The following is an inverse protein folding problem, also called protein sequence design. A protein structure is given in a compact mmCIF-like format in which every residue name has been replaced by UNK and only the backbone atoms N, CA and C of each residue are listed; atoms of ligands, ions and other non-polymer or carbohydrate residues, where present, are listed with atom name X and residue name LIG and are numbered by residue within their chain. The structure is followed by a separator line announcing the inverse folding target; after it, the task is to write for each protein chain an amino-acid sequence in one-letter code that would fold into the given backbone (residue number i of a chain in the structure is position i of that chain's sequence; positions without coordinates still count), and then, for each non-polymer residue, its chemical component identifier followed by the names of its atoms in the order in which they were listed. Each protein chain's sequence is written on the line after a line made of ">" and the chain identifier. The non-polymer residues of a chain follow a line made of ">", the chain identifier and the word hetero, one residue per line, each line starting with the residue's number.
data_IF_582311210732
#
_entry.id   IF_582311210732
#
_cell.length_a   1.000
_cell.length_b   1.000
_cell.length_c   1.000
_cell.angle_alpha   90.00
_cell.angle_beta   90.00
_cell.angle_gamma   90.00
#
_symmetry.space_group_name_H-M   'P 1'
#
loop_
_entity.id
_entity.type
_entity.pdbx_description
1 polymer ?
#
# COMPACT_ATOMS: atom_id res chain seq x y z
N UNK A 1 42.13 -40.02 -23.93
CA UNK A 1 41.67 -39.16 -22.73
C UNK A 1 40.32 -39.07 -22.69
N UNK A 2 39.42 -39.53 -22.38
CA UNK A 2 37.84 -39.61 -22.32
C UNK A 2 37.98 -38.59 -21.10
N UNK A 3 37.09 -37.72 -21.13
CA UNK A 3 36.54 -36.80 -19.99
C UNK A 3 35.10 -37.25 -19.38
N UNK A 4 35.21 -37.78 -18.15
CA UNK A 4 33.83 -38.05 -17.54
C UNK A 4 33.43 -36.75 -17.44
N UNK A 5 32.12 -36.77 -17.56
CA UNK A 5 31.26 -35.76 -17.42
C UNK A 5 30.17 -36.16 -15.77
N UNK A 6 31.02 -35.41 -14.44
CA UNK A 6 29.97 -36.11 -13.51
C UNK A 6 28.70 -35.20 -13.35
N UNK A 7 27.37 -35.86 -14.16
CA UNK A 7 26.25 -35.41 -13.38
C UNK A 7 26.14 -35.75 -11.96
N UNK A 8 26.38 -34.81 -11.41
CA UNK A 8 26.12 -34.96 -9.88
C UNK A 8 25.24 -34.10 -9.62
N UNK A 9 23.87 -34.37 -10.18
CA UNK A 9 22.56 -33.61 -9.73
C UNK A 9 21.62 -34.39 -9.58
N UNK A 10 22.09 -34.99 -8.27
CA UNK A 10 20.91 -36.59 -7.65
C UNK A 10 20.24 -35.61 -6.25
N UNK A 11 19.78 -34.62 -6.27
CA UNK A 11 18.92 -33.91 -5.00
C UNK A 11 18.04 -35.48 -4.92
N UNK A 12 18.52 -35.89 -3.52
CA UNK A 12 17.75 -36.99 -3.03
C UNK A 12 16.97 -36.15 -1.77
N UNK A 13 15.96 -35.38 -2.31
CA UNK A 13 14.47 -34.88 -1.39
C UNK A 13 13.52 -35.47 -2.04
N UNK A 14 13.66 -36.63 -1.30
CA UNK A 14 12.15 -37.68 -1.35
C UNK A 14 11.10 -36.36 -1.71
N UNK A 15 10.13 -36.64 -2.66
CA UNK A 15 9.00 -35.74 -2.82
C UNK A 15 8.16 -35.66 -1.21
N UNK A 16 7.66 -34.97 -0.67
CA UNK A 16 6.55 -35.22 0.29
C UNK A 16 5.41 -35.89 -0.10
N UNK A 17 5.62 -37.21 0.58
CA UNK A 17 4.02 -37.65 0.10
C UNK A 17 3.18 -36.76 0.82
N UNK A 18 2.01 -36.61 0.35
CA UNK A 18 0.69 -36.28 1.02
C UNK A 18 0.37 -37.41 1.34
N UNK A 19 -0.35 -36.79 3.24
CA UNK A 19 -0.96 -37.38 3.37
C UNK A 19 -2.45 -37.87 3.04
N UNK A 20 -3.35 -38.96 3.39
CA UNK A 20 -5.01 -39.50 3.10
C UNK A 20 -5.08 -38.75 3.07
N UNK A 21 -5.04 -38.17 4.40
CA UNK A 21 -6.19 -37.16 4.85
C UNK A 21 -6.13 -35.63 4.26
N UNK A 22 -4.92 -35.36 3.92
CA UNK A 22 -4.55 -34.09 2.83
C UNK A 22 -5.49 -34.22 1.61
N UNK A 23 -5.19 -35.80 1.04
CA UNK A 23 -5.89 -36.09 -0.43
C UNK A 23 -6.74 -35.78 -0.30
N UNK A 24 -7.80 -36.20 1.00
CA UNK A 24 -9.55 -36.81 0.59
C UNK A 24 -10.05 -34.85 1.05
N UNK A 25 -9.02 -33.77 1.97
CA UNK A 25 -9.46 -32.38 1.96
C UNK A 25 -9.09 -31.88 0.80
N UNK A 26 -8.27 -31.86 -0.12
CA UNK A 26 -8.08 -31.15 -1.52
C UNK A 26 -9.53 -32.38 -2.63
N UNK A 27 -9.76 -33.34 -2.02
CA UNK A 27 -10.76 -34.22 -3.05
C UNK A 27 -12.29 -33.27 -2.56
N UNK A 28 -12.48 -32.88 -1.08
CA UNK A 28 -13.47 -32.26 -1.00
C UNK A 28 -13.89 -31.13 -1.52
N UNK A 29 -12.74 -29.62 -1.52
CA UNK A 29 -12.30 -29.08 -2.71
C UNK A 29 -13.01 -29.73 -4.03
N UNK A 30 -14.22 -30.15 -4.38
CA UNK A 30 -14.57 -31.01 -5.40
C UNK A 30 -15.28 -29.49 -6.39
N UNK A 31 -15.71 -28.00 -5.61
CA UNK A 31 -15.89 -26.93 -6.08
C UNK A 31 -14.37 -26.26 -6.05
N UNK A 32 -13.64 -26.95 -7.00
CA UNK A 32 -12.05 -26.41 -7.26
C UNK A 32 -12.10 -24.71 -7.13
N UNK A 33 -10.99 -24.45 -6.28
CA UNK A 33 -10.31 -23.14 -6.59
C UNK A 33 -10.37 -22.39 -7.82
N UNK A 34 -11.62 -21.58 -8.25
CA UNK A 34 -11.83 -21.17 -9.26
C UNK A 34 -11.04 -20.96 -10.44
N UNK A 35 -10.79 -21.03 -11.54
CA UNK A 35 -9.43 -20.79 -12.16
C UNK A 35 -8.09 -19.89 -11.83
N UNK A 36 -7.32 -20.15 -11.65
CA UNK A 36 -6.36 -19.41 -11.45
C UNK A 36 -6.34 -18.04 -11.84
N UNK A 37 -6.94 -17.78 -13.22
CA UNK A 37 -7.51 -16.96 -13.60
C UNK A 37 -8.29 -15.95 -13.77
N UNK A 38 -9.29 -16.51 -13.37
CA UNK A 38 -10.60 -16.24 -12.47
C UNK A 38 -10.27 -15.78 -10.74
N UNK A 39 -9.57 -16.27 -9.95
CA UNK A 39 -9.15 -15.84 -8.78
C UNK A 39 -8.51 -14.46 -9.17
N UNK A 40 -7.18 -14.03 -9.81
CA UNK A 40 -6.84 -13.00 -10.49
C UNK A 40 -7.39 -11.94 -11.20
N UNK A 41 -8.15 -12.48 -11.84
CA UNK A 41 -9.50 -11.56 -12.23
C UNK A 41 -10.22 -10.72 -10.90
N UNK A 42 -10.86 -11.38 -10.18
CA UNK A 42 -11.14 -11.12 -9.24
C UNK A 42 -10.37 -10.27 -8.11
N UNK A 43 -8.99 -10.59 -8.01
CA UNK A 43 -8.35 -10.08 -7.38
C UNK A 43 -7.73 -7.90 -7.73
N UNK A 44 -7.64 -8.33 -8.97
CA UNK A 44 -7.34 -7.27 -9.90
C UNK A 44 -9.08 -6.61 -9.45
N UNK A 45 -10.07 -6.56 -9.95
CA UNK A 45 -11.09 -5.97 -9.39
C UNK A 45 -11.36 -5.65 -8.50
N UNK A 46 -11.13 -6.49 -7.38
CA UNK A 46 -11.30 -5.99 -5.68
C UNK A 46 -10.33 -4.84 -5.78
N UNK A 47 -8.83 -4.59 -6.49
CA UNK A 47 -7.98 -3.97 -6.41
C UNK A 47 -8.47 -2.08 -6.62
N UNK A 48 -9.13 -2.33 -8.29
CA UNK A 48 -9.43 -1.53 -8.75
C UNK A 48 -10.72 -0.80 -8.18
N UNK A 49 -11.78 -1.51 -7.63
CA UNK A 49 -12.41 -1.09 -6.91
C UNK A 49 -12.21 -0.15 -5.26
N UNK A 50 -11.28 -0.82 -4.48
CA UNK A 50 -10.59 -0.38 -3.38
C UNK A 50 -9.70 1.02 -3.73
N UNK A 51 -8.98 1.05 -4.99
CA UNK A 51 -8.63 1.88 -5.60
C UNK A 51 -9.41 3.62 -5.89
N UNK A 52 -10.58 2.64 -6.18
CA UNK A 52 -11.49 3.99 -6.76
C UNK A 52 -12.25 4.45 -5.81
N UNK A 53 -12.20 3.55 -4.49
CA UNK A 53 -13.31 4.14 -3.33
C UNK A 53 -12.15 5.00 -2.19
N UNK A 54 -11.33 5.23 -2.94
CA UNK A 54 -9.94 5.64 -1.98
C UNK A 54 -9.90 7.11 -2.35
N UNK A 55 -9.81 7.03 -4.06
CA UNK A 55 -10.05 8.40 -5.24
C UNK A 55 -11.60 9.45 -4.77
N UNK A 56 -12.61 8.26 -4.26
CA UNK A 56 -13.83 8.97 -4.21
C UNK A 56 -13.83 9.89 -2.70
N UNK A 57 -13.10 8.86 -2.04
CA UNK A 57 -12.84 9.76 -0.17
C UNK A 57 -12.05 10.79 -0.19
N UNK A 58 -10.92 10.72 -1.00
CA UNK A 58 -10.15 11.89 -1.24
C UNK A 58 -11.03 12.87 -2.01
N UNK A 59 -11.78 12.76 -2.79
CA UNK A 59 -12.38 13.80 -3.34
C UNK A 59 -13.59 14.52 -2.93
N UNK A 60 -14.19 13.57 -1.66
CA UNK A 60 -15.31 14.22 -0.87
C UNK A 60 -14.57 15.10 0.26
N UNK A 61 -13.45 14.38 0.65
CA UNK A 61 -12.65 15.12 1.71
C UNK A 61 -11.93 16.74 0.69
N UNK A 62 -11.51 16.88 -0.02
CA UNK A 62 -11.24 17.90 -0.89
C UNK A 62 -11.87 19.19 -0.94
N UNK A 63 -13.30 18.41 -0.97
CA UNK A 63 -14.87 19.20 -1.07
C UNK A 63 -14.62 19.86 0.09
N UNK A 64 -15.07 19.20 1.08
CA UNK A 64 -15.20 19.67 2.43
C UNK A 64 -14.14 20.82 2.98
N UNK A 65 -12.83 20.32 2.86
CA UNK A 65 -11.55 21.31 3.33
C UNK A 65 -11.87 22.58 2.74
N UNK A 66 -12.68 23.62 2.74
CA UNK A 66 -12.63 24.67 2.12
C UNK A 66 -11.78 25.97 2.87
N UNK A 67 -11.22 26.90 1.94
CA UNK A 67 -10.16 28.12 2.72
C UNK A 67 -10.76 28.31 3.89
N UNK A 68 -12.26 28.36 3.69
CA UNK A 68 -13.19 29.61 4.67
C UNK A 68 -13.40 28.70 5.94
N UNK A 69 -13.24 27.40 6.04
CA UNK A 69 -12.90 26.78 7.28
C UNK A 69 -11.83 26.48 8.17
N UNK A 70 -10.95 27.39 7.55
CA UNK A 70 -9.32 27.72 8.20
C UNK A 70 -9.16 28.94 8.31
N UNK A 71 -10.23 29.93 7.74
CA UNK A 71 -10.09 31.08 8.23
C UNK A 71 -9.88 31.38 9.93
N UNK A 72 -10.82 30.91 10.46
CA UNK A 72 -10.93 31.03 11.74
C UNK A 72 -10.10 30.33 12.57
N UNK A 73 -9.02 29.44 11.68
CA UNK A 73 -7.88 29.05 12.63
C UNK A 73 -6.29 29.60 12.31
N UNK A 74 -6.26 30.66 10.79
CA UNK A 74 -5.76 31.72 11.25
C UNK A 74 -5.03 33.12 12.30
N UNK A 75 -3.69 33.07 12.32
CA UNK A 75 -3.45 34.07 13.40
C UNK A 75 -4.08 35.22 12.89
N UNK A 76 -4.52 35.62 14.22
CA UNK A 76 -5.14 37.40 13.83
C UNK A 76 -3.88 38.33 13.26
N UNK A 77 -3.14 38.29 14.56
CA UNK A 77 -1.60 39.32 14.71
C UNK A 77 -0.44 38.44 14.39
N UNK A 78 0.95 39.19 13.58
CA UNK A 78 2.06 38.96 13.43
C UNK A 78 2.58 38.00 14.87
N UNK A 79 3.63 36.49 14.78
CA UNK A 79 4.25 36.24 15.77
C UNK A 79 4.91 37.46 16.14
N UNK A 80 4.97 37.56 17.51
CA UNK A 80 6.03 38.82 18.16
C UNK A 80 5.45 40.00 18.20
N UNK A 81 4.55 40.36 17.49
CA UNK A 81 3.86 41.79 17.37
C UNK A 81 1.90 41.65 17.71
N UNK A 82 1.62 42.78 18.27
CA UNK A 82 0.57 43.08 17.87
C UNK A 82 -0.36 43.68 17.24
N UNK A 83 0.32 44.01 16.22
CA UNK A 83 -0.19 43.95 14.66
C UNK A 83 -0.77 43.49 13.85
N UNK A 84 -2.09 43.66 13.43
CA UNK A 84 -3.17 42.90 12.90
C UNK A 84 -2.49 42.24 11.53
N UNK A 85 -2.75 40.80 11.58
CA UNK A 85 -2.41 40.56 9.33
C UNK A 85 -3.56 41.38 9.12
N UNK A 86 -3.71 41.67 7.48
CA UNK A 86 -4.27 41.91 6.85
C UNK A 86 -5.12 40.88 6.05
N UNK A 87 -6.31 41.12 6.25
CA UNK A 87 -7.45 40.08 5.24
C UNK A 87 -6.78 39.09 4.53
N UNK A 88 -6.11 39.76 3.38
CA UNK A 88 -5.58 39.00 2.72
C UNK A 88 -4.52 37.87 2.68
N UNK A 89 -3.68 38.72 3.90
CA UNK A 89 -2.66 37.24 3.96
C UNK A 89 -3.39 36.08 5.15
N UNK A 90 -4.48 36.69 5.90
CA UNK A 90 -5.09 35.68 6.58
C UNK A 90 -5.44 34.88 5.20
N UNK A 91 -6.36 34.92 4.20
CA UNK A 91 -6.64 34.37 3.36
C UNK A 91 -5.96 33.62 2.80
N UNK A 92 -4.40 33.67 2.54
CA UNK A 92 -3.27 32.96 1.93
C UNK A 92 -3.15 32.11 2.85
N UNK A 93 -2.88 32.50 4.32
CA UNK A 93 -2.59 31.18 5.11
C UNK A 93 -3.72 30.23 5.14
N UNK A 94 -5.13 30.12 5.32
CA UNK A 94 -6.02 29.31 5.23
C UNK A 94 -6.00 28.95 3.91
N UNK A 95 -5.98 29.39 2.93
CA UNK A 95 -5.57 28.12 1.39
C UNK A 95 -4.74 27.54 1.49
N UNK A 96 -3.24 27.82 2.24
CA UNK A 96 -2.21 27.40 2.46
C UNK A 96 -2.70 26.36 3.61
N UNK A 97 -3.23 26.49 4.38
CA UNK A 97 -3.88 25.09 5.72
C UNK A 97 -4.74 24.27 5.03
N UNK A 98 -5.41 24.99 3.92
CA UNK A 98 -6.60 23.92 3.54
C UNK A 98 -5.80 23.02 2.51
N UNK A 99 -4.97 23.72 1.57
CA UNK A 99 -4.15 22.54 0.58
C UNK A 99 -3.11 21.26 1.42
N UNK A 100 -2.50 21.65 2.76
CA UNK A 100 -1.68 20.87 3.73
C UNK A 100 -2.58 20.41 4.34
N UNK A 101 -3.59 20.62 4.43
CA UNK A 101 -4.68 19.41 4.93
C UNK A 101 -4.94 18.33 4.30
N UNK A 102 -5.52 18.48 3.16
CA UNK A 102 -6.12 18.10 1.79
C UNK A 102 -4.94 16.69 1.28
N UNK A 103 -4.16 17.42 1.38
CA UNK A 103 -2.55 16.71 0.87
C UNK A 103 -2.16 15.19 1.87
N UNK A 104 -2.36 16.16 3.00
CA UNK A 104 -2.18 15.29 4.54
C UNK A 104 -2.93 13.56 4.41
N UNK A 105 -4.37 14.30 3.85
CA UNK A 105 -5.30 13.79 4.52
C UNK A 105 -5.68 12.14 3.36
N UNK A 106 -5.12 13.28 1.93
CA UNK A 106 -4.82 12.02 0.63
C UNK A 106 -3.67 10.86 1.08
N UNK A 107 -2.87 11.21 1.49
CA UNK A 107 -1.59 10.90 1.83
C UNK A 107 -2.44 9.07 2.39
N UNK A 108 -2.59 9.85 4.06
CA UNK A 108 -3.26 9.41 5.16
C UNK A 108 -4.10 7.96 4.02
N UNK A 109 -5.13 8.05 3.40
CA UNK A 109 -5.59 7.06 1.89
C UNK A 109 -4.60 6.36 1.33
N UNK A 110 -4.13 6.91 0.92
CA UNK A 110 -3.16 6.01 0.23
C UNK A 110 -2.22 5.34 0.35
N UNK A 111 -1.70 5.81 1.85
CA UNK A 111 -1.17 4.65 2.39
C UNK A 111 -1.69 3.43 3.15
N UNK A 112 -3.01 3.95 3.70
CA UNK A 112 -4.04 2.38 3.75
C UNK A 112 -4.26 1.86 2.66
N UNK A 113 -4.65 2.13 1.73
CA UNK A 113 -4.77 1.35 0.17
C UNK A 113 -3.60 0.76 -0.01
N UNK A 114 -2.62 0.79 0.52
CA UNK A 114 -0.61 0.66 0.12
C UNK A 114 -0.99 -0.81 0.97
N UNK A 115 -0.90 -0.40 2.41
CA UNK A 115 -1.14 -1.13 3.40
C UNK A 115 -2.01 -2.47 2.68
N UNK A 116 -3.47 -1.79 2.48
CA UNK A 116 -4.05 -2.93 2.16
C UNK A 116 -3.67 -4.03 1.53
N UNK A 117 -3.05 -3.65 0.41
CA UNK A 117 -2.54 -3.90 -0.96
C UNK A 117 -1.36 -5.25 -0.42
N UNK A 118 -0.19 -4.68 0.92
CA UNK A 118 0.49 -5.46 1.08
C UNK A 118 0.36 -6.84 1.57
N UNK A 119 -0.96 -6.93 2.33
CA UNK A 119 -1.67 -8.12 2.81
C UNK A 119 -1.59 -9.01 1.80
N UNK A 120 -1.87 -8.92 0.37
CA UNK A 120 -2.38 -9.86 -0.41
C UNK A 120 -0.92 -10.17 -1.52
N UNK A 121 0.12 -9.63 -1.21
CA UNK A 121 1.54 -9.74 -2.30
C UNK A 121 1.84 -11.31 -1.29
N UNK A 122 2.00 -11.68 -2.50
CA UNK A 122 3.41 -13.15 -2.34
C UNK A 122 4.13 -12.95 -1.64
N UNK A 123 4.16 -14.19 -0.48
CA UNK A 123 5.57 -14.38 0.02
C UNK A 123 6.94 -14.12 -0.43
N UNK A 124 7.09 -14.27 -1.59
CA UNK A 124 8.43 -14.15 -2.60
C UNK A 124 8.75 -13.00 -2.46
N UNK A 125 7.68 -11.61 -2.69
CA UNK A 125 7.92 -10.48 -2.52
C UNK A 125 8.66 -9.61 -1.41
N UNK A 126 7.41 -10.65 -0.22
CA UNK A 126 8.18 -9.82 1.12
C UNK A 126 9.48 -10.21 1.73
N UNK A 127 10.00 -11.21 1.60
CA UNK A 127 10.73 -11.80 1.77
C UNK A 127 12.39 -10.87 0.70
N UNK A 128 12.34 -10.62 -0.36
CA UNK A 128 12.82 -9.53 -1.31
C UNK A 128 12.91 -8.29 -0.07
N UNK A 129 11.66 -7.43 0.10
CA UNK A 129 11.86 -6.50 0.84
C UNK A 129 12.39 -6.44 2.28
N UNK A 130 12.77 -7.57 2.76
CA UNK A 130 13.48 -7.74 3.82
C UNK A 130 14.61 -7.82 3.78
N UNK A 131 15.14 -8.59 2.52
CA UNK A 131 16.67 -8.49 2.26
C UNK A 131 17.35 -7.28 1.86
N UNK A 132 16.35 -6.48 0.75
CA UNK A 132 16.74 -5.14 0.44
C UNK A 132 16.95 -3.79 1.56
N UNK A 133 16.38 -4.62 2.53
CA UNK A 133 16.58 -3.92 3.85
C UNK A 133 17.89 -3.77 4.59
N UNK A 134 18.36 -5.10 4.81
CA UNK A 134 19.62 -5.55 5.23
C UNK A 134 20.89 -4.87 4.16
N UNK A 135 20.63 -4.53 3.14
CA UNK A 135 21.83 -4.50 2.50
C UNK A 135 22.08 -2.63 1.82
N UNK A 136 22.03 -2.03 3.34
CA UNK A 136 22.26 -0.97 3.21
C UNK A 136 23.66 -0.71 4.24
N UNK A 137 24.81 -0.47 4.05
CA UNK A 137 26.04 -0.86 4.85
C UNK A 137 26.12 0.83 4.30
N UNK A 138 25.90 1.72 5.57
CA UNK A 138 26.58 2.79 5.55
C UNK A 138 28.31 2.48 5.34
N UNK A 139 28.95 3.40 4.16
CA UNK A 139 30.45 3.12 4.05
C UNK A 139 30.86 4.60 5.13
N UNK A 140 31.86 4.11 5.93
CA UNK A 140 32.42 5.35 6.16
C UNK A 140 33.04 6.56 5.82
#
# INVERSE_FOLDING_TARGET
>A
MHAEKSDDYTSNVSAPVLTEDVIQDLRKMTQGIGSLAAIKAERREQALAREQEAREEIARIQAELTPQFFLSQTPKTFTGSDAPIPEWKRQMIAKKMAVAAAKKEEERIWCEFEEWKKQFEPNWKKTNNQRSSITNPQSP
#
